data_IF_050837545946
#
_entry.id   IF_050837545946
#
_cell.length_a   1.000
_cell.length_b   1.000
_cell.length_c   1.000
_cell.angle_alpha   90.00
_cell.angle_beta   90.00
_cell.angle_gamma   90.00
#
_symmetry.space_group_name_H-M   'P 1'
#
loop_
_entity.id
_entity.type
_entity.pdbx_description
1 polymer ?
#
# COMPACT_ATOMS: atom_id res chain seq x y z
N UNK A 1 3.08 27.65 -6.33
CA UNK A 1 3.93 26.62 -7.07
C UNK A 1 3.62 26.01 -5.45
N UNK A 2 3.10 24.42 -5.29
CA UNK A 2 3.62 23.88 -4.32
C UNK A 2 5.38 23.00 -4.69
N UNK A 3 5.56 22.86 -3.59
CA UNK A 3 6.99 22.33 -3.64
C UNK A 3 6.93 20.64 -2.99
N UNK A 4 7.42 19.44 -3.09
CA UNK A 4 7.47 17.97 -2.50
C UNK A 4 8.90 18.49 -1.41
N UNK A 5 8.19 17.88 -0.35
CA UNK A 5 9.19 17.65 0.75
C UNK A 5 8.89 16.34 1.27
N UNK A 6 10.20 15.55 1.51
CA UNK A 6 10.36 14.25 2.78
C UNK A 6 11.32 14.27 3.71
N UNK A 7 11.09 13.55 4.63
CA UNK A 7 11.68 14.04 5.86
C UNK A 7 11.96 12.21 6.30
N UNK A 8 13.36 12.26 6.76
CA UNK A 8 14.33 10.82 7.50
C UNK A 8 14.21 11.06 8.64
N UNK A 9 13.41 10.17 9.33
CA UNK A 9 13.58 9.75 10.68
C UNK A 9 13.56 8.62 10.82
N UNK A 10 14.71 8.03 12.29
CA UNK A 10 14.55 6.72 12.50
C UNK A 10 14.93 5.73 11.17
N UNK A 11 15.72 6.03 10.16
CA UNK A 11 15.82 5.22 9.33
C UNK A 11 14.47 5.18 8.07
N UNK A 12 13.57 5.70 8.29
CA UNK A 12 12.22 5.36 7.33
C UNK A 12 12.08 7.29 6.82
N UNK A 13 11.62 7.07 5.41
CA UNK A 13 10.84 8.39 4.86
C UNK A 13 10.00 8.56 5.41
N UNK A 14 9.17 9.65 5.49
CA UNK A 14 8.21 9.91 5.40
C UNK A 14 7.82 11.08 4.29
N UNK A 15 6.66 11.32 4.19
CA UNK A 15 5.81 12.49 2.71
C UNK A 15 5.55 11.21 1.51
N UNK A 16 5.09 12.16 0.67
CA UNK A 16 5.29 13.39 0.34
C UNK A 16 4.74 14.43 1.04
N UNK A 17 5.25 15.36 1.66
CA UNK A 17 4.23 16.59 1.63
C UNK A 17 4.79 17.58 1.20
N UNK A 18 3.40 18.41 1.02
CA UNK A 18 4.03 19.95 -0.25
C UNK A 18 3.55 21.15 1.09
N UNK A 19 4.42 21.85 0.51
CA UNK A 19 4.59 23.20 1.06
C UNK A 19 4.23 24.34 0.35
N UNK A 20 3.82 25.33 0.37
CA UNK A 20 3.53 26.74 -0.92
C UNK A 20 4.22 28.04 0.08
N UNK A 21 5.07 28.15 -1.17
CA UNK A 21 6.09 29.65 -0.77
C UNK A 21 4.88 30.61 -0.91
N UNK A 22 5.08 31.53 -0.16
CA UNK A 22 4.31 32.83 0.09
C UNK A 22 4.44 34.40 0.60
N UNK A 23 4.49 35.53 0.33
CA UNK A 23 4.85 36.69 0.44
C UNK A 23 3.67 37.41 1.62
N UNK A 24 4.51 37.56 2.59
CA UNK A 24 3.66 38.25 3.89
C UNK A 24 4.09 39.88 3.87
N UNK A 25 2.66 40.46 4.12
CA UNK A 25 3.01 41.86 4.13
C UNK A 25 4.13 42.55 4.31
N UNK A 26 5.05 42.30 4.74
CA UNK A 26 5.83 42.71 5.27
C UNK A 26 6.99 42.68 4.09
N UNK A 27 6.83 41.69 2.59
CA UNK A 27 7.75 41.20 2.14
C UNK A 27 8.46 40.47 2.11
N UNK A 28 8.24 39.15 3.36
CA UNK A 28 9.68 38.22 4.01
C UNK A 28 8.62 36.67 3.18
N UNK A 29 9.53 36.11 2.68
CA UNK A 29 8.85 34.79 2.40
C UNK A 29 8.73 33.62 3.31
N UNK A 30 7.34 33.35 3.32
CA UNK A 30 7.15 32.43 4.13
C UNK A 30 6.52 31.13 3.51
N UNK A 31 6.59 29.86 4.07
CA UNK A 31 6.38 28.42 3.99
C UNK A 31 5.05 27.71 4.63
N UNK A 32 4.09 27.67 3.91
CA UNK A 32 2.47 26.84 4.47
C UNK A 32 2.65 25.44 3.76
N UNK A 33 1.91 24.82 4.72
CA UNK A 33 2.16 23.25 5.09
C UNK A 33 0.52 23.51 4.33
N UNK A 34 0.57 22.40 2.81
CA UNK A 34 -0.80 22.51 2.57
C UNK A 34 -1.67 20.45 2.21
N UNK A 35 -1.03 20.05 2.61
CA UNK A 35 -1.14 18.78 2.76
C UNK A 35 -0.38 17.54 2.21
N UNK A 36 -0.72 16.54 1.91
CA UNK A 36 0.60 15.37 1.53
C UNK A 36 -0.26 14.82 0.05
N UNK A 37 -1.42 15.47 -0.73
CA UNK A 37 -2.33 15.35 -1.98
C UNK A 37 -1.53 16.33 -2.77
N UNK A 38 -1.26 15.48 -3.63
CA UNK A 38 -0.75 16.26 -4.84
C UNK A 38 -1.38 17.65 -5.68
N UNK A 39 -1.11 18.53 -5.44
CA UNK A 39 -2.50 20.19 -5.53
C UNK A 39 -2.39 20.27 -7.30
N UNK A 40 -1.01 19.38 -7.72
CA UNK A 40 -0.95 20.10 -9.21
C UNK A 40 -1.71 18.63 -10.19
N UNK A 41 -2.59 17.60 -9.44
CA UNK A 41 -3.02 16.73 -9.92
C UNK A 41 -4.94 16.97 -10.16
N UNK A 42 -5.58 17.71 -9.28
CA UNK A 42 -7.07 18.09 -9.57
C UNK A 42 -7.11 18.94 -9.93
N UNK A 43 -6.67 19.96 -10.95
CA UNK A 43 -6.46 20.39 -12.04
C UNK A 43 -7.14 19.86 -13.48
N UNK A 44 -6.79 18.57 -13.62
CA UNK A 44 -6.76 18.08 -14.56
C UNK A 44 -8.57 17.09 -14.43
N UNK A 45 -9.26 16.87 -13.46
CA UNK A 45 -9.92 15.88 -13.34
C UNK A 45 -11.08 17.20 -13.75
N UNK A 46 -10.92 17.84 -13.66
CA UNK A 46 -12.24 18.73 -13.74
C UNK A 46 -13.19 18.92 -15.48
N UNK A 47 -11.58 18.54 -16.13
CA UNK A 47 -11.39 18.88 -17.68
C UNK A 47 -11.74 17.37 -18.30
N UNK A 48 -11.88 16.30 -17.69
CA UNK A 48 -12.07 14.47 -17.95
C UNK A 48 -13.53 14.25 -18.37
N UNK A 49 -14.01 15.24 -17.33
CA UNK A 49 -15.70 14.81 -17.35
C UNK A 49 -16.79 14.94 -18.29
N UNK A 50 -16.03 15.82 -19.55
CA UNK A 50 -16.86 16.22 -20.46
C UNK A 50 -16.76 15.19 -21.56
N UNK A 51 -15.86 13.93 -21.73
CA UNK A 51 -14.87 12.88 -22.33
C UNK A 51 -14.93 11.58 -21.61
N UNK A 52 -15.46 11.22 -20.55
CA UNK A 52 -15.79 10.19 -20.34
C UNK A 52 -17.02 8.82 -20.13
N UNK A 53 -18.41 9.84 -21.01
CA UNK A 53 -19.05 8.73 -21.08
C UNK A 53 -19.25 7.39 -22.18
N UNK A 54 -18.22 8.04 -23.24
CA UNK A 54 -18.22 6.77 -23.81
C UNK A 54 -16.97 5.74 -24.09
N UNK A 55 -16.10 5.88 -22.72
CA UNK A 55 -15.04 5.13 -22.70
C UNK A 55 -15.30 4.19 -21.16
N UNK A 56 -16.41 4.26 -20.55
CA UNK A 56 -16.83 3.64 -19.37
C UNK A 56 -17.41 1.94 -19.84
N UNK A 57 -17.99 1.50 -21.29
CA UNK A 57 -18.21 0.16 -21.74
C UNK A 57 -17.11 -0.14 -22.29
N UNK A 58 -15.86 0.49 -22.34
CA UNK A 58 -14.61 -0.59 -22.58
C UNK A 58 -13.81 -0.77 -21.38
N UNK A 59 -13.66 -0.15 -20.36
CA UNK A 59 -13.07 -0.15 -18.84
C UNK A 59 -13.71 -1.69 -18.09
N UNK A 60 -15.04 -2.08 -18.40
CA UNK A 60 -15.34 -3.24 -17.36
C UNK A 60 -14.84 -4.28 -18.07
N UNK A 61 -14.36 -4.36 -19.32
CA UNK A 61 -13.61 -5.45 -19.92
C UNK A 61 -12.49 -6.29 -19.61
N UNK A 62 -11.60 -4.86 -19.21
CA UNK A 62 -10.36 -4.49 -19.06
C UNK A 62 -10.13 -5.14 -17.59
N UNK A 63 -11.10 -4.48 -16.30
CA UNK A 63 -10.61 -5.01 -15.37
C UNK A 63 -11.28 -6.18 -14.85
N UNK A 64 -11.98 -7.18 -15.28
CA UNK A 64 -12.29 -8.10 -15.43
C UNK A 64 -10.97 -9.08 -15.20
N UNK A 65 -10.01 -9.30 -16.08
CA UNK A 65 -8.63 -9.53 -16.99
C UNK A 65 -7.73 -9.50 -15.29
N UNK A 66 -7.89 -8.14 -15.09
CA UNK A 66 -6.55 -7.38 -14.27
C UNK A 66 -6.92 -8.25 -12.75
N UNK A 67 -8.12 -8.11 -12.05
CA UNK A 67 -8.43 -8.67 -10.98
C UNK A 67 -8.46 -9.65 -10.93
N UNK A 68 -8.57 -10.87 -11.95
CA UNK A 68 -7.90 -12.41 -12.12
C UNK A 68 -6.51 -12.66 -11.72
N UNK A 69 -5.46 -11.56 -12.43
CA UNK A 69 -4.38 -11.85 -12.47
C UNK A 69 -3.79 -11.29 -10.78
N UNK A 70 -4.79 -10.04 -10.01
CA UNK A 70 -4.24 -9.85 -9.29
C UNK A 70 -4.56 -11.02 -7.70
N UNK A 71 -5.81 -11.42 -8.07
CA UNK A 71 -6.54 -12.66 -7.07
C UNK A 71 -5.15 -13.60 -7.20
N UNK A 72 -4.66 -14.37 -8.31
CA UNK A 72 -3.38 -14.81 -8.38
C UNK A 72 -2.22 -14.60 -7.82
N UNK A 73 -1.64 -13.69 -7.95
CA UNK A 73 0.21 -12.62 -6.96
C UNK A 73 -0.26 -12.41 -5.45
N UNK A 74 -1.94 -12.88 -5.23
CA UNK A 74 -1.67 -12.44 -3.70
C UNK A 74 -2.46 -14.15 -2.99
N UNK A 75 -1.57 -15.44 -3.18
CA UNK A 75 -1.82 -16.31 -2.69
C UNK A 75 -0.22 -16.57 -2.20
N UNK A 76 0.21 -16.45 -0.86
CA UNK A 76 1.47 -17.27 -0.45
C UNK A 76 1.48 -18.79 -0.31
N UNK A 77 2.42 -18.87 -1.61
CA UNK A 77 2.96 -20.08 -1.98
C UNK A 77 2.65 -21.26 -0.71
N UNK A 78 1.76 -22.11 -1.18
CA UNK A 78 1.95 -23.65 -0.16
C UNK A 78 2.65 -24.19 0.69
N UNK A 79 4.01 -23.41 0.39
CA UNK A 79 5.28 -24.59 0.83
C UNK A 79 5.28 -23.76 2.56
N UNK A 80 5.10 -22.46 2.48
CA UNK A 80 5.27 -22.52 3.69
C UNK A 80 4.30 -22.99 4.84
N UNK A 81 3.25 -23.19 4.16
CA UNK A 81 1.87 -23.67 5.02
C UNK A 81 1.90 -25.56 5.22
N UNK A 82 2.50 -26.21 4.52
CA UNK A 82 2.91 -27.23 4.51
C UNK A 82 3.74 -27.63 5.18
N UNK A 83 4.98 -26.91 5.66
CA UNK A 83 6.05 -26.55 6.20
C UNK A 83 5.76 -26.61 8.02
N UNK A 84 4.89 -25.69 8.08
CA UNK A 84 4.21 -25.25 9.26
C UNK A 84 3.64 -26.52 9.92
N UNK A 85 2.33 -26.85 9.32
CA UNK A 85 1.87 -28.61 9.31
C UNK A 85 2.69 -29.06 10.09
N UNK A 86 3.74 -29.65 9.14
CA UNK A 86 4.40 -30.57 9.43
C UNK A 86 5.71 -30.48 11.26
N UNK A 87 6.08 -29.29 11.21
CA UNK A 87 6.64 -28.87 12.46
C UNK A 87 5.50 -28.84 13.69
N UNK A 88 4.14 -28.94 13.18
CA UNK A 88 3.22 -28.94 14.79
C UNK A 88 3.16 -30.44 14.69
N UNK A 89 3.04 -31.26 13.83
CA UNK A 89 2.69 -32.53 13.77
C UNK A 89 4.18 -33.68 14.37
N UNK A 90 4.96 -32.68 14.29
CA UNK A 90 6.25 -33.35 15.14
C UNK A 90 6.51 -33.06 16.22
N UNK A 91 6.05 -32.02 16.75
CA UNK A 91 5.65 -31.70 17.91
C UNK A 91 4.77 -32.22 18.98
N UNK A 92 3.41 -32.40 18.58
CA UNK A 92 2.77 -33.78 18.51
C UNK A 92 3.16 -34.95 19.17
N UNK A 93 4.02 -35.55 18.47
CA UNK A 93 4.44 -36.92 18.17
C UNK A 93 5.49 -37.08 19.48
N UNK A 94 6.72 -36.02 19.59
CA UNK A 94 7.49 -35.98 20.55
C UNK A 94 6.96 -35.97 21.68
N UNK A 95 5.82 -35.27 21.93
CA UNK A 95 5.07 -35.23 23.37
C UNK A 95 4.26 -36.31 23.68
N UNK A 96 3.57 -37.12 22.71
CA UNK A 96 3.35 -38.44 22.98
C UNK A 96 3.87 -39.73 23.24
N UNK A 97 5.04 -39.46 22.85
CA UNK A 97 5.97 -40.76 22.95
C UNK A 97 7.27 -40.26 24.71
N UNK A 98 6.90 -39.15 25.09
CA UNK A 98 7.52 -38.55 26.29
C UNK A 98 6.44 -39.30 27.47
N UNK A 99 5.16 -39.36 26.82
CA UNK A 99 4.26 -39.68 27.75
C UNK A 99 3.98 -41.22 28.00
N UNK A 100 4.60 -41.56 26.81
CA UNK A 100 4.46 -43.23 26.62
C UNK A 100 5.06 -44.02 27.71
N UNK A 101 6.52 -42.99 27.59
CA UNK A 101 8.37 -43.56 28.36
C UNK A 101 7.94 -43.46 29.66
N UNK A 102 7.25 -42.12 30.11
CA UNK A 102 6.59 -42.28 31.33
C UNK A 102 5.68 -42.84 32.11
N UNK A 103 4.92 -43.46 31.50
CA UNK A 103 3.98 -44.32 31.62
C UNK A 103 4.53 -45.59 31.72
N UNK A 104 5.56 -46.17 31.02
CA UNK A 104 6.28 -47.93 31.23
C UNK A 104 7.23 -47.44 32.23
#
# INVERSE_FOLDING_TARGET
MAYKRYFKRNGKIFGPYYYESYRDKNGKVKKRYIGRENPDENDNETKINTGFKENADFNDKMQKNDAKKLLNMVTPTNFNLKILIIMIAILILTDISFIIFYLR
#
